data_IF_782555487584
#
_entry.id   IF_782555487584
#
_cell.length_a   1.000
_cell.length_b   1.000
_cell.length_c   1.000
_cell.angle_alpha   90.00
_cell.angle_beta   90.00
_cell.angle_gamma   90.00
#
_symmetry.space_group_name_H-M   'P 1'
#
loop_
_entity.id
_entity.type
_entity.pdbx_description
1 polymer ?
#
# COMPACT_ATOMS: atom_id res chain seq x y z
N UNK A 1 -24.54 -16.48 -15.35
CA UNK A 1 -23.56 -15.97 -15.93
C UNK A 1 -22.62 -17.46 -16.66
N UNK A 2 -22.68 -17.60 -18.24
CA UNK A 2 -22.39 -19.16 -18.28
C UNK A 2 -21.02 -18.04 -18.46
N UNK A 3 -20.23 -19.51 -17.99
CA UNK A 3 -18.00 -19.75 -18.30
C UNK A 3 -17.52 -18.73 -19.26
N UNK A 4 -18.64 -19.11 -20.30
CA UNK A 4 -17.52 -18.67 -22.10
C UNK A 4 -17.83 -17.13 -21.68
N UNK A 5 -18.55 -16.29 -21.26
CA UNK A 5 -19.00 -15.11 -21.01
C UNK A 5 -18.00 -13.93 -20.21
N UNK A 6 -17.73 -15.05 -19.38
CA UNK A 6 -16.89 -14.78 -17.80
C UNK A 6 -15.28 -15.04 -18.39
N UNK A 7 -15.18 -15.89 -19.53
CA UNK A 7 -13.39 -15.50 -20.06
C UNK A 7 -13.55 -14.98 -21.17
N UNK A 8 -14.83 -14.65 -21.99
CA UNK A 8 -14.44 -13.68 -22.95
C UNK A 8 -14.27 -12.16 -22.52
N UNK A 9 -14.84 -11.70 -21.06
CA UNK A 9 -14.55 -10.54 -20.69
C UNK A 9 -13.09 -10.52 -20.26
N UNK A 10 -12.48 -11.10 -19.33
CA UNK A 10 -11.32 -11.58 -18.75
C UNK A 10 -10.60 -11.22 -19.94
N UNK A 11 -9.99 -12.17 -21.25
CA UNK A 11 -9.43 -11.89 -22.50
C UNK A 11 -9.75 -10.30 -23.38
N UNK A 12 -10.76 -9.66 -23.20
CA UNK A 12 -11.59 -8.22 -23.56
C UNK A 12 -10.49 -7.15 -22.83
N UNK A 13 -10.19 -7.69 -21.83
CA UNK A 13 -9.51 -6.65 -20.46
C UNK A 13 -8.19 -6.74 -20.62
N UNK A 14 -7.44 -8.70 -20.84
CA UNK A 14 -6.23 -8.23 -20.76
C UNK A 14 -5.97 -7.70 -22.23
N UNK A 15 -6.85 -7.51 -23.35
CA UNK A 15 -6.25 -7.52 -24.66
C UNK A 15 -6.26 -5.66 -24.56
N UNK A 16 -6.70 -5.09 -23.72
CA UNK A 16 -7.11 -3.52 -23.55
C UNK A 16 -5.83 -3.05 -22.51
N UNK A 17 -5.34 -3.56 -22.11
CA UNK A 17 -4.02 -3.79 -21.17
C UNK A 17 -2.93 -3.53 -21.86
N UNK A 18 -2.93 -4.49 -22.58
CA UNK A 18 -1.88 -5.15 -23.47
C UNK A 18 -1.40 -4.51 -25.25
N UNK A 19 -2.77 -3.55 -25.48
CA UNK A 19 -2.97 -2.68 -26.61
C UNK A 19 -1.74 -1.79 -27.00
N UNK A 20 -0.54 -2.14 -28.00
CA UNK A 20 0.13 -1.39 -28.08
C UNK A 20 -0.19 -0.07 -29.01
N UNK A 21 -0.22 0.82 -28.16
CA UNK A 21 -0.61 2.33 -28.93
C UNK A 21 -0.09 2.79 -29.96
N UNK A 22 -1.88 2.69 -30.85
CA UNK A 22 -1.43 2.59 -32.46
C UNK A 22 -0.29 4.23 -32.94
N UNK A 23 0.74 3.83 -33.02
CA UNK A 23 1.33 5.04 -33.83
C UNK A 23 0.46 5.66 -35.13
N UNK A 24 0.28 7.00 -34.91
CA UNK A 24 -0.87 7.50 -35.49
C UNK A 24 0.24 7.71 -37.12
N UNK A 25 0.21 7.11 -38.15
CA UNK A 25 0.48 7.41 -39.87
C UNK A 25 1.61 8.63 -39.89
N UNK A 26 2.28 8.79 -40.92
CA UNK A 26 3.62 9.93 -40.82
C UNK A 26 2.59 11.18 -41.53
N UNK A 27 2.13 12.55 -41.40
CA UNK A 27 1.82 13.29 -42.25
C UNK A 27 2.90 14.55 -41.74
N UNK A 28 3.71 14.86 -42.39
CA UNK A 28 4.42 16.32 -42.65
C UNK A 28 6.02 16.47 -41.48
N UNK A 29 6.35 15.53 -42.41
CA UNK A 29 7.99 16.32 -41.91
C UNK A 29 8.35 17.61 -42.76
N UNK A 30 8.07 18.52 -41.99
CA UNK A 30 9.15 19.75 -42.07
C UNK A 30 8.82 20.85 -41.09
N UNK A 31 9.16 21.18 -39.94
CA UNK A 31 8.66 22.46 -39.48
C UNK A 31 9.33 22.20 -37.79
N UNK A 32 9.65 21.30 -37.06
CA UNK A 32 10.56 21.51 -36.08
C UNK A 32 11.82 21.22 -35.55
N UNK A 33 12.83 22.02 -36.79
CA UNK A 33 14.49 22.04 -36.57
C UNK A 33 14.40 23.40 -36.08
N UNK A 34 14.00 24.33 -34.92
CA UNK A 34 14.66 25.55 -34.61
C UNK A 34 14.61 26.03 -33.37
N UNK A 35 14.99 24.46 -32.28
CA UNK A 35 15.40 24.87 -31.11
C UNK A 35 16.45 24.22 -30.78
N UNK A 36 17.10 23.53 -31.82
CA UNK A 36 18.43 23.08 -31.09
C UNK A 36 19.50 23.90 -30.95
N UNK A 37 20.06 24.54 -30.13
CA UNK A 37 20.94 25.58 -29.67
C UNK A 37 21.19 25.58 -28.35
N UNK A 38 22.26 24.79 -27.50
CA UNK A 38 22.39 24.52 -26.53
C UNK A 38 22.42 24.45 -25.00
N UNK A 39 22.07 23.17 -24.41
CA UNK A 39 22.13 22.42 -23.34
C UNK A 39 22.79 21.16 -23.80
N UNK A 40 23.68 21.06 -23.78
CA UNK A 40 24.91 19.90 -23.32
C UNK A 40 25.36 20.37 -21.20
N UNK A 41 24.14 19.99 -20.76
CA UNK A 41 23.83 19.84 -19.77
C UNK A 41 23.67 18.33 -19.16
N UNK A 42 25.22 18.18 -18.87
CA UNK A 42 25.30 16.88 -17.66
C UNK A 42 24.06 16.31 -16.92
N UNK A 43 22.42 16.44 -17.30
CA UNK A 43 21.68 15.84 -16.29
C UNK A 43 22.06 14.72 -15.32
N UNK A 44 22.93 14.61 -14.06
CA UNK A 44 22.75 13.48 -13.27
C UNK A 44 21.67 13.70 -13.32
N UNK A 45 20.30 12.84 -13.92
CA UNK A 45 18.79 13.20 -13.96
C UNK A 45 18.32 11.82 -12.61
N UNK A 46 18.02 12.50 -11.64
CA UNK A 46 17.48 11.17 -10.97
C UNK A 46 16.04 10.64 -11.85
N UNK A 47 16.11 9.37 -11.66
CA UNK A 47 14.82 8.22 -12.68
C UNK A 47 13.80 9.19 -12.47
N UNK A 48 13.05 9.89 -13.97
CA UNK A 48 11.98 9.92 -13.64
C UNK A 48 10.92 8.86 -13.56
N UNK A 49 10.07 8.55 -12.71
CA UNK A 49 8.68 7.68 -13.07
C UNK A 49 7.84 8.34 -13.63
N UNK A 50 7.57 7.54 -14.92
CA UNK A 50 6.66 7.90 -15.63
C UNK A 50 5.22 7.79 -15.36
N UNK A 51 4.66 8.20 -15.82
CA UNK A 51 3.00 8.15 -14.88
C UNK A 51 2.41 6.95 -15.91
N UNK A 52 3.38 6.00 -17.48
CA UNK A 52 2.73 5.56 -18.10
C UNK A 52 3.50 3.79 -17.28
N UNK A 53 3.96 4.25 -16.73
CA UNK A 53 5.15 2.77 -15.70
C UNK A 53 4.19 2.52 -14.91
N UNK A 54 4.60 0.60 -15.12
CA UNK A 54 3.78 0.16 -14.19
C UNK A 54 3.99 0.03 -12.34
N UNK A 55 2.74 0.36 -11.83
CA UNK A 55 3.22 0.85 -10.62
C UNK A 55 4.55 -0.26 -9.36
N UNK A 56 4.39 -1.22 -10.09
CA UNK A 56 5.14 -1.94 -9.26
C UNK A 56 6.70 -2.39 -10.13
N UNK A 57 6.96 -1.55 -10.74
CA UNK A 57 8.30 -1.22 -11.76
C UNK A 57 9.53 -1.64 -10.93
N UNK A 58 9.09 -0.83 -9.80
CA UNK A 58 10.79 -0.15 -9.12
C UNK A 58 10.29 -1.13 -7.66
N UNK A 59 9.76 -2.04 -7.65
CA UNK A 59 10.03 -3.01 -6.30
C UNK A 59 10.47 -4.31 -6.80
N UNK A 60 11.55 -4.65 -5.79
CA UNK A 60 12.65 -6.00 -6.14
C UNK A 60 12.19 -6.80 -6.50
N UNK A 61 12.45 -7.87 -6.96
CA UNK A 61 11.73 -9.33 -7.63
C UNK A 61 11.14 -10.23 -6.42
N UNK A 62 12.26 -10.40 -5.32
CA UNK A 62 11.70 -10.78 -4.14
C UNK A 62 10.60 -10.39 -3.46
N UNK A 63 10.44 -9.00 -3.70
CA UNK A 63 9.40 -8.46 -2.72
C UNK A 63 8.11 -8.67 -3.43
N UNK A 64 8.25 -8.73 -5.04
CA UNK A 64 6.76 -9.25 -6.23
C UNK A 64 7.00 -10.44 -5.92
N UNK A 65 7.77 -11.55 -5.62
CA UNK A 65 7.43 -12.87 -5.62
C UNK A 65 6.79 -13.17 -4.48
N UNK A 66 7.17 -12.64 -3.18
CA UNK A 66 6.25 -12.61 -1.77
C UNK A 66 4.79 -12.30 -2.36
N UNK A 67 4.66 -11.01 -2.70
CA UNK A 67 3.39 -10.38 -2.62
C UNK A 67 2.54 -11.49 -3.63
N UNK A 68 3.23 -12.07 -4.60
CA UNK A 68 2.50 -12.81 -5.26
C UNK A 68 1.95 -14.07 -4.87
N UNK A 69 3.21 -14.65 -4.09
CA UNK A 69 3.22 -15.89 -2.66
C UNK A 69 1.85 -15.56 -1.69
N UNK A 70 1.31 -14.55 -1.19
CA UNK A 70 0.82 -13.76 -0.36
C UNK A 70 1.05 -14.04 0.79
N UNK A 71 2.75 -13.67 0.88
CA UNK A 71 3.40 -13.82 1.83
C UNK A 71 3.04 -12.28 2.43
N UNK A 72 3.31 -12.07 3.68
CA UNK A 72 3.28 -10.63 4.78
C UNK A 72 4.28 -9.63 3.78
N UNK A 73 3.74 -8.54 3.31
CA UNK A 73 5.22 -7.53 2.52
C UNK A 73 4.56 -6.25 3.56
N UNK A 74 5.48 -5.82 4.58
CA UNK A 74 5.53 -4.53 5.16
C UNK A 74 5.10 -3.31 3.63
N UNK A 75 4.27 -2.44 3.70
CA UNK A 75 3.65 -1.90 2.85
C UNK A 75 4.58 -0.83 2.45
N UNK A 76 5.70 -0.46 3.49
CA UNK A 76 6.72 0.75 3.67
C UNK A 76 7.65 0.59 2.89
N UNK A 77 8.39 -0.69 2.78
CA UNK A 77 9.22 -1.18 1.58
C UNK A 77 8.94 -0.54 0.12
N UNK A 78 7.53 -0.79 -0.48
CA UNK A 78 7.14 -0.01 -1.61
C UNK A 78 7.16 1.24 -2.02
N UNK A 79 6.79 1.90 -0.81
CA UNK A 79 7.46 3.14 -0.84
C UNK A 79 8.40 4.22 -1.56
N UNK A 80 9.59 2.79 -1.16
CA UNK A 80 10.86 3.26 -1.32
C UNK A 80 11.43 3.38 -3.26
N UNK A 81 11.33 4.28 -3.64
CA UNK A 81 11.98 4.45 -4.66
C UNK A 81 13.07 3.63 -5.18
N UNK A 82 13.29 3.13 -5.63
CA UNK A 82 14.72 2.15 -6.02
C UNK A 82 15.28 3.08 -6.80
N UNK A 83 14.90 4.66 -7.53
CA UNK A 83 15.84 5.38 -8.46
C UNK A 83 17.10 5.99 -7.89
N UNK A 84 17.64 5.67 -6.91
CA UNK A 84 18.93 6.09 -6.36
C UNK A 84 19.39 4.56 -6.20
N UNK A 85 20.72 3.86 -7.27
CA UNK A 85 21.40 2.89 -6.85
C UNK A 85 21.76 2.69 -5.28
N UNK A 86 21.27 1.68 -4.65
CA UNK A 86 21.59 1.87 -3.27
C UNK A 86 21.73 0.47 -2.84
N UNK A 87 23.14 -0.29 -2.95
CA UNK A 87 23.27 -1.35 -2.46
C UNK A 87 22.90 -1.80 -1.36
N UNK A 88 22.65 -2.74 -0.65
CA UNK A 88 22.49 -3.37 0.46
C UNK A 88 23.79 -3.12 1.51
N UNK A 89 24.03 -2.44 2.24
CA UNK A 89 25.28 -1.90 3.04
C UNK A 89 25.39 -2.81 4.37
N UNK A 90 26.74 -3.63 3.91
CA UNK A 90 27.40 -3.89 5.20
C UNK A 90 28.11 -3.19 5.66
N UNK A 91 27.58 -3.23 7.02
CA UNK A 91 27.80 -2.22 8.13
C UNK A 91 28.40 -3.08 9.38
N UNK A 92 29.74 -2.46 10.34
CA UNK A 92 30.04 -3.75 11.20
C UNK A 92 29.34 -3.12 12.45
N UNK A 93 28.73 -4.10 13.11
CA UNK A 93 28.24 -3.68 14.32
C UNK A 93 29.28 -3.55 15.41
N UNK A 94 28.44 -3.24 16.87
CA UNK A 94 29.42 -2.88 17.69
C UNK A 94 30.47 -4.17 17.96
N UNK A 95 30.38 -5.42 17.92
CA UNK A 95 30.81 -6.34 18.36
C UNK A 95 31.86 -6.95 16.93
N UNK A 96 32.03 -6.10 16.08
CA UNK A 96 32.56 -6.18 14.85
C UNK A 96 32.33 -7.13 13.87
N UNK A 97 30.96 -7.59 14.28
CA UNK A 97 30.28 -8.66 12.47
C UNK A 97 30.12 -7.95 11.45
N UNK A 98 29.89 -8.37 10.85
CA UNK A 98 29.40 -7.55 9.06
C UNK A 98 28.03 -8.02 9.40
N UNK A 99 27.28 -6.86 9.51
CA UNK A 99 25.43 -7.33 9.63
C UNK A 99 25.09 -6.34 8.15
N UNK A 100 24.28 -7.22 7.33
CA UNK A 100 23.49 -6.80 6.27
C UNK A 100 22.69 -5.16 6.99
N UNK A 101 22.43 -3.86 6.18
CA UNK A 101 21.58 -3.20 6.49
C UNK A 101 20.28 -3.45 5.39
N UNK A 102 19.52 -3.99 6.10
CA UNK A 102 18.02 -3.69 4.82
C UNK A 102 18.21 -2.06 5.19
N UNK A 103 17.13 -1.94 4.08
CA UNK A 103 17.17 -0.41 3.81
C UNK A 103 15.41 -0.46 4.89
N UNK A 104 15.86 0.54 5.42
CA UNK A 104 14.59 0.83 6.67
C UNK A 104 13.26 1.44 5.63
N UNK A 105 11.62 0.55 5.79
CA UNK A 105 10.78 0.56 5.73
C UNK A 105 10.23 2.31 5.64
N UNK A 106 9.67 2.95 4.54
CA UNK A 106 9.32 4.32 5.27
C UNK A 106 7.69 4.06 5.85
N UNK A 107 8.10 5.10 6.86
CA UNK A 107 6.69 4.92 7.97
C UNK A 107 5.75 5.46 7.34
N UNK A 108 4.41 5.02 7.40
CA UNK A 108 3.35 5.02 7.14
C UNK A 108 2.57 5.45 7.73
N UNK A 109 1.99 6.55 8.34
CA UNK A 109 1.45 7.45 9.34
C UNK A 109 0.16 8.25 9.12
N UNK A 110 0.00 8.34 7.28
CA UNK A 110 -1.52 8.78 7.22
C UNK A 110 -2.18 7.43 6.13
N UNK A 111 -3.59 7.70 5.36
CA UNK A 111 -4.09 7.10 5.10
C UNK A 111 -4.06 6.94 3.33
N UNK A 112 -3.60 8.43 3.29
CA UNK A 112 -3.26 8.48 1.49
C UNK A 112 -1.88 7.36 1.55
N UNK A 113 -0.88 7.89 2.07
CA UNK A 113 0.42 7.21 2.01
C UNK A 113 0.16 5.61 1.72
N UNK A 114 -0.83 5.24 2.75
CA UNK A 114 -1.41 4.04 2.68
C UNK A 114 -1.84 3.46 1.66
N UNK A 115 -2.51 4.38 0.68
CA UNK A 115 -3.34 4.02 -0.45
C UNK A 115 -2.22 3.57 -1.22
N UNK A 116 -1.39 5.12 -1.74
CA UNK A 116 -0.37 4.77 -2.61
C UNK A 116 0.39 3.77 -2.63
N UNK A 117 0.93 2.86 -1.59
CA UNK A 117 1.27 1.90 -1.28
C UNK A 117 0.98 0.87 -1.42
N UNK A 118 -0.51 0.54 -0.79
CA UNK A 118 -1.48 -0.67 -1.22
C UNK A 118 -1.53 -0.95 -2.99
N UNK A 119 -2.07 0.54 -3.57
CA UNK A 119 -2.08 0.54 -4.94
C UNK A 119 -0.66 -0.56 -5.70
N UNK A 120 0.24 -0.08 -5.32
CA UNK A 120 1.18 -1.03 -5.54
C UNK A 120 1.56 -2.27 -4.96
N UNK A 121 0.89 -2.32 -4.45
CA UNK A 121 0.82 -3.92 -3.85
C UNK A 121 -0.20 -4.89 -4.52
N UNK A 122 -1.19 -4.28 -4.65
CA UNK A 122 -2.82 -4.50 -5.23
C UNK A 122 -2.32 -4.59 -6.92
N UNK A 123 -1.92 -3.88 -7.26
CA UNK A 123 -1.27 -3.85 -8.85
C UNK A 123 -0.11 -5.23 -9.01
N UNK A 124 0.24 -5.96 -8.51
CA UNK A 124 1.26 -6.15 -8.60
C UNK A 124 0.56 -7.89 -8.19
N UNK A 125 -0.22 -7.63 -6.80
CA UNK A 125 -0.91 -8.98 -6.68
C UNK A 125 -1.86 -9.71 -7.77
N UNK A 126 -2.90 -8.90 -8.05
CA UNK A 126 -4.23 -8.89 -9.17
C UNK A 126 -3.29 -9.51 -10.27
N UNK A 127 -2.16 -9.21 -10.51
CA UNK A 127 -1.55 -9.48 -11.75
C UNK A 127 -1.68 -10.78 -11.65
N UNK A 128 -1.86 -11.76 -10.96
CA UNK A 128 -1.81 -13.33 -10.48
C UNK A 128 -3.10 -13.71 -10.06
N UNK A 129 -3.60 -12.78 -9.29
CA UNK A 129 -5.05 -13.59 -8.37
C UNK A 129 -6.10 -12.55 -8.77
N UNK A 130 -6.04 -12.66 -10.17
CA UNK A 130 -7.23 -11.60 -10.99
C UNK A 130 -8.73 -12.19 -10.60
N UNK A 131 -8.90 -13.07 -10.17
CA UNK A 131 -10.18 -13.22 -9.44
C UNK A 131 -10.67 -12.98 -7.87
N UNK A 132 -9.45 -12.11 -7.46
CA UNK A 132 -9.58 -11.42 -5.70
C UNK A 132 -9.52 -9.99 -6.39
N UNK A 133 -9.73 -9.48 -7.37
CA UNK A 133 -9.46 -8.35 -7.74
C UNK A 133 -10.25 -7.43 -7.50
N UNK A 134 -12.13 -7.30 -6.86
CA UNK A 134 -12.71 -7.03 -6.01
C UNK A 134 -12.95 -6.89 -5.24
N UNK A 135 -12.62 -8.20 -4.74
CA UNK A 135 -11.98 -8.65 -3.23
C UNK A 135 -11.37 -7.44 -2.59
N UNK A 136 -9.90 -7.27 -2.67
CA UNK A 136 -9.16 -6.33 -3.00
C UNK A 136 -9.39 -4.90 -3.02
N UNK A 137 -10.13 -4.41 -4.14
CA UNK A 137 -10.70 -3.40 -3.67
C UNK A 137 -11.98 -2.84 -2.93
N UNK A 138 -12.80 -4.01 -2.47
CA UNK A 138 -13.57 -3.52 -1.72
C UNK A 138 -13.03 -3.55 0.33
N UNK A 139 -11.99 -4.84 0.25
CA UNK A 139 -10.82 -4.48 1.57
C UNK A 139 -10.18 -2.99 1.30
N UNK A 140 -9.47 -2.74 0.41
CA UNK A 140 -9.03 -1.38 0.44
C UNK A 140 -9.96 -0.47 0.71
N UNK A 141 -11.29 -0.32 0.47
CA UNK A 141 -12.23 0.57 1.07
C UNK A 141 -13.11 0.58 2.36
N UNK A 142 -12.91 -0.99 2.41
CA UNK A 142 -13.25 -0.92 3.91
C UNK A 142 -12.19 -0.19 4.91
N UNK A 143 -10.60 -0.64 4.92
CA UNK A 143 -9.78 0.24 5.53
C UNK A 143 -9.86 1.66 5.60
N UNK A 144 -10.02 2.30 4.17
CA UNK A 144 -10.14 4.14 4.51
C UNK A 144 -11.75 4.46 5.07
N UNK A 145 -12.60 3.49 4.84
CA UNK A 145 -13.99 3.60 5.83
C UNK A 145 -13.51 3.59 7.72
N UNK A 146 -12.60 2.63 7.60
CA UNK A 146 -12.14 2.32 9.26
C UNK A 146 -11.47 4.14 9.73
N UNK A 147 -10.29 4.38 9.04
CA UNK A 147 -9.50 5.46 8.64
C UNK A 147 -10.30 6.55 9.39
N UNK A 148 -11.98 7.17 8.57
CA UNK A 148 -12.52 8.21 8.84
C UNK A 148 -13.15 7.95 10.30
N UNK A 149 -13.06 6.60 10.81
CA UNK A 149 -13.97 6.31 11.68
C UNK A 149 -13.16 6.11 13.56
N UNK A 150 -11.85 5.88 13.03
CA UNK A 150 -11.09 5.24 14.09
C UNK A 150 -10.16 6.65 14.68
N UNK A 151 -9.92 7.26 15.95
CA UNK A 151 -8.81 8.26 16.10
C UNK A 151 -7.45 7.65 15.78
N UNK A 152 -6.53 8.07 14.86
CA UNK A 152 -5.40 7.63 15.29
C UNK A 152 -4.90 6.50 14.25
N UNK A 153 -4.39 5.52 14.68
CA UNK A 153 -3.77 4.86 13.53
C UNK A 153 -4.27 3.84 14.15
N UNK A 154 -5.63 3.72 14.45
CA UNK A 154 -6.16 1.85 14.61
C UNK A 154 -6.63 1.30 13.13
N UNK A 155 -6.90 2.27 12.25
CA UNK A 155 -6.85 1.71 10.86
C UNK A 155 -5.21 0.94 10.48
N UNK A 156 -4.37 1.57 10.87
CA UNK A 156 -2.98 0.87 10.30
C UNK A 156 -2.75 -0.75 11.00
N UNK A 157 -2.99 -0.53 12.21
CA UNK A 157 -2.94 -1.75 13.28
C UNK A 157 -4.00 -2.64 12.85
N UNK A 158 -5.31 -2.39 12.10
CA UNK A 158 -6.18 -3.49 11.66
C UNK A 158 -5.46 -3.58 10.33
N UNK A 159 -4.86 -3.08 9.47
CA UNK A 159 -4.57 -3.76 7.98
C UNK A 159 -3.52 -5.17 8.53
N UNK A 160 -2.68 -4.39 8.94
CA UNK A 160 -1.21 -5.15 9.29
C UNK A 160 -1.89 -6.41 10.05
N UNK A 161 -2.32 -6.62 10.85
CA UNK A 161 -2.90 -7.86 11.42
C UNK A 161 -3.81 -8.66 10.77
N UNK A 162 -4.77 -8.14 9.69
CA UNK A 162 -5.18 -8.33 8.48
C UNK A 162 -4.80 -9.38 7.68
N UNK A 163 -3.64 -8.69 7.48
CA UNK A 163 -2.73 -8.84 6.38
C UNK A 163 -1.85 -10.40 7.36
N UNK A 164 -1.16 -10.38 8.36
CA UNK A 164 -0.77 -11.22 8.89
C UNK A 164 -1.55 -12.58 8.86
N UNK A 165 -2.85 -11.92 9.12
CA UNK A 165 -3.84 -13.80 9.36
C UNK A 165 -4.05 -13.92 8.01
N UNK A 166 -4.66 -13.12 6.97
CA UNK A 166 -4.40 -13.36 5.44
C UNK A 166 -3.28 -14.39 4.59
N UNK A 167 -1.78 -14.03 5.46
CA UNK A 167 -0.83 -14.46 4.89
C UNK A 167 -0.57 -16.09 5.42
N UNK A 168 -1.66 -16.36 7.01
CA UNK A 168 -1.48 -17.42 7.28
C UNK A 168 -2.42 -18.39 7.03
N UNK A 169 -3.53 -17.61 6.39
CA UNK A 169 -5.12 -18.38 5.63
C UNK A 169 -5.38 -17.48 4.56
N UNK A 170 -4.43 -18.42 3.54
CA UNK A 170 -4.87 -17.54 1.94
C UNK A 170 -5.90 -17.84 1.66
N UNK A 171 -7.15 -18.81 2.33
CA UNK A 171 -8.41 -19.13 1.90
C UNK A 171 -9.48 -18.10 2.75
N UNK A 172 -9.04 -17.03 3.71
CA UNK A 172 -9.72 -15.82 4.03
C UNK A 172 -10.10 -14.78 2.47
N UNK A 173 -11.29 -14.63 2.42
CA UNK A 173 -11.90 -13.47 1.74
C UNK A 173 -11.09 -12.06 1.97
N UNK A 174 -10.36 -11.14 0.94
CA UNK A 174 -10.27 -9.85 1.13
C UNK A 174 -11.26 -9.32 1.42
N UNK A 175 -12.63 -9.72 0.55
CA UNK A 175 -14.37 -8.70 1.15
C UNK A 175 -14.65 -8.72 1.93
N UNK A 176 -14.43 -9.61 3.37
CA UNK A 176 -14.50 -9.63 4.24
C UNK A 176 -14.51 -8.77 5.32
N UNK A 177 -14.62 -8.28 6.29
CA UNK A 177 -14.55 -8.06 7.43
C UNK A 177 -13.91 -8.44 8.49
N UNK A 178 -13.22 -8.39 8.98
CA UNK A 178 -12.39 -9.60 10.65
C UNK A 178 -12.57 -8.67 11.93
N UNK A 179 -14.32 -9.06 12.42
CA UNK A 179 -15.17 -8.40 13.35
C UNK A 179 -13.99 -8.40 14.45
N UNK A 180 -13.64 -9.25 14.92
CA UNK A 180 -12.77 -9.00 15.77
C UNK A 180 -11.70 -7.99 15.34
N UNK A 181 -10.85 -8.11 14.62
CA UNK A 181 -9.91 -6.96 14.41
C UNK A 181 -10.58 -5.57 14.41
N UNK A 182 -11.92 -5.53 13.75
CA UNK A 182 -12.51 -3.99 13.60
C UNK A 182 -13.29 -3.99 15.09
N UNK A 183 -13.47 -4.82 16.08
CA UNK A 183 -13.57 -3.78 17.43
C UNK A 183 -12.49 -3.62 17.92
N UNK A 184 -11.37 -4.23 17.78
CA UNK A 184 -10.18 -4.12 18.63
C UNK A 184 -8.95 -2.82 17.84
N UNK A 185 -9.50 -2.69 17.15
CA UNK A 185 -8.38 -1.40 16.41
C UNK A 185 -9.49 -0.23 15.78
N UNK A 186 -10.59 -0.71 15.30
CA UNK A 186 -11.20 0.49 14.83
C UNK A 186 -12.05 1.05 15.75
N UNK A 187 -13.20 0.22 16.46
CA UNK A 187 -13.38 0.74 17.76
C UNK A 187 -13.37 0.95 19.01
N UNK A 188 -12.26 0.41 19.16
CA UNK A 188 -10.74 0.84 20.52
C UNK A 188 -10.85 1.83 20.38
N UNK A 189 -11.77 2.63 21.41
CA UNK A 189 -11.77 4.46 22.26
C UNK A 189 -10.74 3.82 23.22
N UNK A 190 -9.90 2.69 23.61
CA UNK A 190 -9.54 2.58 24.84
C UNK A 190 -7.95 2.20 23.91
N UNK A 191 -6.80 3.07 23.63
CA UNK A 191 -5.49 2.45 23.84
C UNK A 191 -4.78 3.92 23.75
N UNK A 192 -4.52 5.19 24.38
CA UNK A 192 -4.22 5.94 24.55
C UNK A 192 -3.46 5.07 25.77
N UNK A 193 -2.22 4.82 26.04
CA UNK A 193 -1.42 4.33 27.18
C UNK A 193 -1.44 5.75 27.76
N UNK A 194 -1.29 5.79 29.33
CA UNK A 194 -1.36 6.91 29.92
C UNK A 194 0.51 7.57 29.98
N UNK A 195 0.63 8.40 29.16
CA UNK A 195 2.19 8.61 29.77
C UNK A 195 1.55 9.16 31.10
N UNK A 196 2.27 8.81 32.07
CA UNK A 196 2.13 8.96 33.39
C UNK A 196 2.10 10.89 33.89
N UNK A 197 1.63 11.24 33.56
CA UNK A 197 1.51 12.88 33.94
C UNK A 197 0.32 14.05 32.82
N UNK A 198 -0.39 13.64 32.42
CA UNK A 198 -1.26 14.78 31.22
C UNK A 198 -2.61 14.21 32.34
N UNK A 199 -3.34 15.24 33.09
CA UNK A 199 -4.59 15.17 32.61
C UNK A 199 -5.52 15.83 32.23
N UNK A 200 -5.95 15.22 30.89
CA UNK A 200 -6.81 15.84 30.15
C UNK A 200 -8.15 16.39 30.80
N UNK A 201 -8.43 17.47 31.41
CA UNK A 201 -9.85 18.00 31.66
C UNK A 201 -10.40 18.10 30.38
N UNK A 202 -11.42 17.14 29.87
CA UNK A 202 -12.20 17.36 28.95
C UNK A 202 -13.49 17.59 29.66
N UNK A 203 -14.58 19.16 29.48
CA UNK A 203 -15.46 19.19 30.05
C UNK A 203 -16.89 18.51 28.94
N UNK A 204 -17.58 18.27 30.21
CA UNK A 204 -19.17 17.70 29.63
C UNK A 204 -18.92 16.48 28.90
N UNK A 205 -19.29 15.12 29.84
CA UNK A 205 -20.75 14.54 29.84
C UNK A 205 -20.73 13.66 30.44
N UNK A 206 -21.74 13.72 31.79
CA UNK A 206 -22.22 12.73 32.68
C UNK A 206 -21.94 11.42 32.21
N UNK A 207 -21.20 11.10 33.30
CA UNK A 207 -21.38 9.29 33.34
C UNK A 207 -21.52 9.10 34.64
N UNK A 208 -22.64 8.79 35.35
CA UNK A 208 -22.93 7.70 36.27
C UNK A 208 -22.54 7.71 37.73
N UNK A 209 -23.61 8.69 38.31
CA UNK A 209 -23.67 8.05 39.95
C UNK A 209 -25.11 7.36 39.45
N UNK A 210 -24.51 6.16 39.72
CA UNK A 210 -26.18 4.92 39.84
C UNK A 210 -24.89 4.08 40.98
N UNK A 211 -25.51 4.22 42.27
CA UNK A 211 -25.03 3.10 43.15
C UNK A 211 -24.72 3.45 44.29
N UNK A 212 -24.45 4.81 44.95
CA UNK A 212 -24.14 5.04 46.39
C UNK A 212 -25.63 5.39 47.16
N UNK A 213 -26.84 4.55 47.23
CA UNK A 213 -27.36 4.87 48.24
C UNK A 213 -27.84 3.37 48.85
N UNK A 214 -27.24 2.94 49.94
CA UNK A 214 -27.82 1.86 50.55
C UNK A 214 -26.03 1.41 51.22
N UNK A 215 -26.50 1.78 52.98
CA UNK A 215 -27.43 1.79 53.87
C UNK A 215 -26.79 2.57 54.87
#
# INVERSE_FOLDING_TARGET
MTPEIRNEVIQTVYALINSPATVASPESVNERQQWNTGITQSFNGLPVNSVNDNLGLNVSQQTQDNIINGEYVDLGILLTNSSTEQSNSLTLDTNGQLVIQTKPSKKITDINTWIDAFLIYTSIYVGVHVEDTLNILKYMYSVKLGASRSIGLGWKNYDQQFRLKKARNPAMSWATVDQELWLLYIHSVLSNTPSPGVCMVNTNRKCYEFNNKGT
#
